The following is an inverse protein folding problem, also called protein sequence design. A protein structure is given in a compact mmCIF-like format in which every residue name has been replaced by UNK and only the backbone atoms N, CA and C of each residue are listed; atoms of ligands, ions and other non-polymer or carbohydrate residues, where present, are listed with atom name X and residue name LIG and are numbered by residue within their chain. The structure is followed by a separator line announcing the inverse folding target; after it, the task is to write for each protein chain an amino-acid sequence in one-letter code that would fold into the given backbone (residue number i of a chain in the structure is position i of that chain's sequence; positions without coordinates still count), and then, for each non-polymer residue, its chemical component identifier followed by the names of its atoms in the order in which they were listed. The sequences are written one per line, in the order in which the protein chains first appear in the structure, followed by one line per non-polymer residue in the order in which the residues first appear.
data_IF_286463428828
#
_entry.id   IF_286463428828
#
_cell.length_a   1.000
_cell.length_b   1.000
_cell.length_c   1.000
_cell.angle_alpha   90.00
_cell.angle_beta   90.00
_cell.angle_gamma   90.00
#
_symmetry.space_group_name_H-M   'P 1'
#
loop_
_entity.id
_entity.type
_entity.pdbx_description
1 polymer ?
#
# COMPACT_ATOMS: atom_id res chain seq x y z
N UNK A 1 -9.84 13.63 -56.75
CA UNK A 1 -9.54 12.40 -55.27
C UNK A 1 -9.40 11.26 -55.22
N UNK A 2 -8.08 10.98 -56.43
CA UNK A 2 -7.76 9.61 -55.90
C UNK A 2 -6.87 9.21 -55.14
N UNK A 3 -5.73 10.35 -55.10
CA UNK A 3 -4.28 10.30 -54.63
C UNK A 3 -4.61 10.00 -52.57
N UNK A 4 -5.32 10.70 -52.38
CA UNK A 4 -5.94 10.66 -50.79
C UNK A 4 -6.37 9.48 -50.35
N UNK A 5 -7.00 8.43 -51.05
CA UNK A 5 -7.39 7.43 -50.73
C UNK A 5 -6.40 5.65 -51.15
N UNK A 6 -5.81 6.13 -51.99
CA UNK A 6 -4.12 5.66 -51.98
C UNK A 6 -3.16 5.74 -50.94
N UNK A 7 -3.58 6.70 -50.08
CA UNK A 7 -2.51 7.04 -48.69
C UNK A 7 -3.26 6.13 -47.41
N UNK A 8 -4.13 6.33 -47.58
CA UNK A 8 -5.09 5.26 -46.59
C UNK A 8 -5.22 3.95 -46.65
N UNK A 9 -4.84 3.78 -47.73
CA UNK A 9 -4.59 2.22 -47.83
C UNK A 9 -3.17 1.41 -47.86
N UNK A 10 -2.28 2.59 -48.34
CA UNK A 10 -0.58 2.28 -47.79
C UNK A 10 -0.72 2.15 -46.34
N UNK A 11 -1.37 3.08 -46.03
CA UNK A 11 -1.22 2.88 -43.77
C UNK A 11 -1.81 1.88 -43.61
N UNK A 12 -2.50 0.45 -44.13
CA UNK A 12 -3.20 -0.37 -43.29
C UNK A 12 -2.07 -2.16 -43.53
N UNK A 13 -1.14 -1.89 -45.16
CA UNK A 13 -0.88 -3.18 -45.18
C UNK A 13 0.84 -3.30 -44.96
N UNK A 14 1.44 -2.43 -43.69
CA UNK A 14 2.89 -2.52 -43.40
C UNK A 14 3.03 -2.07 -41.85
N UNK A 15 2.84 -2.71 -41.00
CA UNK A 15 3.13 -2.51 -39.74
C UNK A 15 4.49 -2.61 -39.21
N UNK A 16 5.43 -2.63 -39.82
CA UNK A 16 7.26 -2.42 -40.01
C UNK A 16 8.03 -1.56 -40.52
N UNK A 17 7.32 -0.29 -40.35
CA UNK A 17 7.97 0.88 -41.15
C UNK A 17 7.96 2.14 -40.30
N UNK A 18 9.22 2.28 -40.12
CA UNK A 18 9.87 3.90 -39.23
C UNK A 18 9.35 4.32 -38.07
N UNK A 19 10.39 4.02 -37.01
CA UNK A 19 10.35 4.88 -35.99
C UNK A 19 10.30 6.10 -35.71
N UNK A 20 10.21 7.08 -36.35
CA UNK A 20 10.54 8.36 -36.78
C UNK A 20 9.50 9.21 -36.86
N UNK A 21 8.43 9.43 -37.06
CA UNK A 21 7.37 10.03 -36.65
C UNK A 21 6.51 10.42 -35.64
N UNK A 22 6.84 9.47 -34.47
CA UNK A 22 5.40 9.36 -33.07
C UNK A 22 6.31 10.38 -32.42
N UNK A 23 6.44 11.85 -32.60
CA UNK A 23 6.35 13.01 -31.80
C UNK A 23 5.73 14.28 -32.16
N UNK A 24 4.53 14.04 -32.11
CA UNK A 24 3.17 14.90 -32.05
C UNK A 24 2.00 14.89 -31.31
N UNK A 25 1.57 13.89 -30.55
CA UNK A 25 0.22 14.30 -30.06
C UNK A 25 -0.04 15.44 -29.98
N UNK A 26 -0.89 16.25 -30.36
CA UNK A 26 -1.74 16.85 -29.55
C UNK A 26 -1.96 16.86 -28.30
N UNK A 27 -1.67 18.50 -27.40
CA UNK A 27 -2.28 18.43 -26.04
C UNK A 27 -3.60 17.88 -25.24
N UNK A 28 -4.49 18.08 -26.25
CA UNK A 28 -5.77 17.96 -26.31
C UNK A 28 -5.39 16.43 -25.84
N UNK A 29 -4.96 15.99 -26.30
CA UNK A 29 -5.00 13.68 -26.31
C UNK A 29 -4.49 13.64 -24.39
N UNK A 30 -4.30 14.67 -23.35
CA UNK A 30 -3.28 13.98 -22.78
C UNK A 30 -4.51 14.42 -20.90
N UNK A 31 -5.67 15.10 -21.91
CA UNK A 31 -6.75 15.22 -20.70
C UNK A 31 -8.29 14.21 -20.69
N UNK A 32 -8.68 13.42 -19.60
CA UNK A 32 -9.79 12.57 -19.57
C UNK A 32 -10.74 13.26 -19.84
N UNK A 33 -11.78 12.80 -21.00
CA UNK A 33 -12.88 13.59 -21.53
C UNK A 33 -13.82 13.83 -20.40
N UNK A 34 -14.16 15.33 -20.65
CA UNK A 34 -15.40 15.75 -19.21
C UNK A 34 -15.76 14.46 -18.64
N UNK A 35 -16.63 13.87 -19.53
CA UNK A 35 -17.65 13.14 -18.80
C UNK A 35 -16.54 11.80 -18.55
N UNK A 36 -15.50 11.68 -18.61
CA UNK A 36 -14.30 11.11 -17.87
C UNK A 36 -14.38 11.52 -16.03
N UNK A 37 -14.22 12.72 -16.01
CA UNK A 37 -14.47 13.27 -14.75
C UNK A 37 -16.04 13.30 -13.74
N UNK A 38 -16.93 13.51 -15.01
CA UNK A 38 -18.57 13.37 -14.68
C UNK A 38 -18.45 11.83 -14.00
N UNK A 39 -17.73 10.87 -14.17
CA UNK A 39 -17.92 9.42 -13.75
C UNK A 39 -17.25 9.22 -12.34
N UNK A 40 -16.40 9.94 -12.07
CA UNK A 40 -15.72 10.18 -11.04
C UNK A 40 -16.01 10.79 -9.89
N UNK A 41 -17.20 11.10 -9.91
CA UNK A 41 -18.62 11.80 -8.53
C UNK A 41 -19.01 10.59 -8.18
N UNK A 42 -19.84 9.76 -9.18
CA UNK A 42 -20.48 8.59 -8.90
C UNK A 42 -20.01 7.53 -7.91
N UNK A 43 -18.55 7.05 -8.74
CA UNK A 43 -17.56 6.19 -8.33
C UNK A 43 -17.02 6.46 -6.74
N UNK A 44 -17.18 7.76 -6.69
CA UNK A 44 -17.06 8.95 -5.22
C UNK A 44 -18.12 8.41 -3.82
N UNK A 45 -19.00 8.81 -4.74
CA UNK A 45 -20.62 8.08 -3.81
C UNK A 45 -20.64 6.95 -3.28
N UNK A 46 -20.20 5.84 -4.74
CA UNK A 46 -20.24 4.24 -4.39
C UNK A 46 -19.40 3.87 -3.61
N UNK A 47 -18.59 4.28 -3.38
CA UNK A 47 -16.96 3.80 -2.74
C UNK A 47 -17.31 4.25 -1.46
N UNK A 48 -17.81 5.41 -1.01
CA UNK A 48 -18.59 5.98 0.30
C UNK A 48 -19.19 5.33 0.89
N UNK A 49 -20.29 4.89 0.27
CA UNK A 49 -21.21 4.05 0.69
C UNK A 49 -21.23 2.84 0.62
N UNK A 50 -20.59 2.14 0.41
CA UNK A 50 -19.82 0.80 0.42
C UNK A 50 -18.84 0.30 1.90
N UNK A 51 -17.87 1.60 2.16
CA UNK A 51 -17.19 2.13 3.25
C UNK A 51 -18.07 1.80 4.62
N UNK A 52 -19.14 2.71 4.51
CA UNK A 52 -20.28 2.83 5.73
C UNK A 52 -21.06 1.50 5.83
N UNK A 53 -21.62 0.71 5.12
CA UNK A 53 -21.76 -0.45 4.92
C UNK A 53 -20.97 -1.47 5.52
N UNK A 54 -19.79 -1.44 4.84
CA UNK A 54 -18.79 -2.58 5.92
C UNK A 54 -18.80 -1.76 7.41
N UNK A 55 -18.02 -0.55 7.90
CA UNK A 55 -18.50 -0.06 8.98
C UNK A 55 -19.37 -0.73 9.96
N UNK A 56 -21.18 -0.40 9.51
CA UNK A 56 -22.06 -0.81 10.34
C UNK A 56 -22.03 -2.80 10.09
N UNK A 57 -21.61 -3.63 9.03
CA UNK A 57 -21.49 -5.28 9.82
C UNK A 57 -20.55 -5.04 10.76
N UNK A 58 -19.36 -4.21 10.56
CA UNK A 58 -18.38 -4.49 11.57
C UNK A 58 -18.80 -4.56 12.79
N UNK A 59 -20.53 -3.83 12.91
CA UNK A 59 -20.73 -2.99 14.12
C UNK A 59 -20.00 -1.74 15.01
N UNK A 60 -18.91 -1.31 14.35
CA UNK A 60 -17.98 0.13 14.78
C UNK A 60 -19.08 1.12 14.70
N UNK A 61 -18.95 1.85 15.92
CA UNK A 61 -19.73 3.05 15.89
C UNK A 61 -19.46 4.42 14.53
N UNK A 62 -20.29 4.26 13.77
CA UNK A 62 -19.50 5.43 12.46
C UNK A 62 -20.03 6.54 12.84
N UNK A 63 -20.74 7.18 14.28
CA UNK A 63 -21.03 8.38 14.24
C UNK A 63 -19.91 9.45 13.93
N UNK A 64 -18.66 9.16 14.50
CA UNK A 64 -17.42 10.31 14.48
C UNK A 64 -16.66 9.68 13.13
N UNK A 65 -17.15 8.90 12.36
CA UNK A 65 -16.39 8.38 11.24
C UNK A 65 -16.46 9.70 10.27
N UNK A 66 -15.59 10.49 9.33
CA UNK A 66 -15.72 11.34 8.24
C UNK A 66 -16.39 10.65 6.78
N UNK A 67 -16.61 9.60 6.56
CA UNK A 67 -17.69 9.19 5.97
C UNK A 67 -18.79 9.23 5.97
N UNK A 68 -19.67 10.06 7.40
CA UNK A 68 -21.25 10.10 7.34
C UNK A 68 -21.29 11.65 7.02
N UNK A 69 -20.32 12.55 7.29
CA UNK A 69 -20.20 13.79 6.57
C UNK A 69 -20.46 13.84 5.10
N UNK A 70 -19.50 12.99 4.42
CA UNK A 70 -19.35 12.93 2.69
C UNK A 70 -20.99 12.44 2.27
N UNK A 71 -21.47 10.99 3.30
CA UNK A 71 -22.30 11.08 2.73
C UNK A 71 -23.60 11.77 2.40
N UNK A 72 -23.41 13.14 4.11
CA UNK A 72 -24.63 13.54 3.89
C UNK A 72 -24.82 14.51 3.30
N UNK A 73 -23.36 15.47 2.20
CA UNK A 73 -23.28 16.23 1.48
C UNK A 73 -23.75 15.30 0.01
N UNK A 74 -23.16 13.99 -0.43
CA UNK A 74 -24.25 13.36 -1.41
C UNK A 74 -25.52 13.69 -1.45
N UNK A 75 -26.20 13.23 -0.40
CA UNK A 75 -27.71 13.44 -0.38
C UNK A 75 -28.38 14.58 -0.22
N UNK A 76 -27.63 15.43 -0.31
CA UNK A 76 -28.09 17.14 -0.12
C UNK A 76 -28.26 17.31 -1.85
N UNK A 77 -26.78 16.49 -1.97
CA UNK A 77 -26.46 17.10 -3.53
C UNK A 77 -27.65 15.91 -4.43
N UNK A 78 -28.16 15.15 -4.28
CA UNK A 78 -29.22 14.19 -4.96
C UNK A 78 -30.44 14.73 -4.65
N UNK A 79 -30.44 15.66 -3.56
CA UNK A 79 -31.75 16.33 -3.43
C UNK A 79 -32.21 17.42 -4.51
N UNK A 80 -31.06 18.15 -4.70
CA UNK A 80 -31.25 19.07 -5.41
C UNK A 80 -31.12 18.85 -6.94
N UNK A 81 -30.29 17.63 -7.10
CA UNK A 81 -30.73 17.33 -8.97
C UNK A 81 -31.91 16.43 -9.05
N UNK A 82 -32.51 15.92 -7.77
CA UNK A 82 -33.66 15.73 -7.82
C UNK A 82 -34.85 16.57 -8.98
N UNK A 83 -34.80 17.78 -8.26
CA UNK A 83 -35.47 18.57 -9.24
C UNK A 83 -35.54 18.85 -10.68
N UNK A 84 -34.08 19.06 -10.88
CA UNK A 84 -33.70 18.84 -12.39
C UNK A 84 -33.61 17.76 -13.11
N UNK A 85 -33.74 16.51 -12.54
CA UNK A 85 -33.85 15.12 -13.04
C UNK A 85 -35.73 15.16 -13.83
N UNK A 86 -36.30 15.88 -12.50
CA UNK A 86 -37.72 15.51 -12.59
C UNK A 86 -38.20 16.53 -14.23
N UNK A 87 -38.01 17.75 -14.20
CA UNK A 87 -37.88 18.44 -15.70
C UNK A 87 -37.33 17.68 -16.93
N UNK A 88 -35.73 17.16 -16.71
CA UNK A 88 -35.79 16.50 -17.61
C UNK A 88 -36.18 15.28 -18.22
N UNK A 89 -36.95 14.29 -17.40
CA UNK A 89 -37.46 13.32 -17.45
C UNK A 89 -38.36 13.10 -18.37
N UNK A 90 -39.19 13.95 -19.21
CA UNK A 90 -39.74 13.90 -20.21
C UNK A 90 -39.19 13.54 -21.19
N UNK A 91 -38.17 14.10 -21.40
CA UNK A 91 -37.39 14.80 -22.55
C UNK A 91 -36.25 12.94 -22.40
N UNK A 92 -35.56 12.86 -21.28
CA UNK A 92 -35.30 11.24 -21.43
C UNK A 92 -35.85 10.37 -21.73
N UNK A 93 -36.94 10.23 -21.30
CA UNK A 93 -38.59 9.13 -21.68
C UNK A 93 -38.18 9.53 -23.28
N UNK A 94 -38.80 10.68 -24.03
CA UNK A 94 -38.28 10.35 -25.02
C UNK A 94 -37.30 9.98 -26.11
N UNK A 95 -36.30 10.34 -26.11
CA UNK A 95 -34.91 9.31 -26.25
C UNK A 95 -34.11 7.97 -25.81
N UNK A 96 -35.05 7.67 -25.04
CA UNK A 96 -35.16 6.36 -24.58
C UNK A 96 -35.89 5.61 -25.06
N UNK A 97 -37.27 6.22 -25.80
CA UNK A 97 -38.20 5.33 -26.59
C UNK A 97 -37.51 5.27 -27.93
N UNK A 98 -36.89 6.00 -28.09
CA UNK A 98 -36.04 5.84 -29.68
C UNK A 98 -35.32 4.74 -29.53
N UNK A 99 -35.14 4.26 -28.35
CA UNK A 99 -33.70 3.35 -28.34
C UNK A 99 -34.50 1.84 -28.40
N UNK A 100 -35.17 1.17 -29.45
CA UNK A 100 -36.33 -0.04 -28.92
C UNK A 100 -35.93 -0.69 -29.99
N UNK A 101 -35.31 -0.47 -30.62
CA UNK A 101 -34.47 -1.26 -32.07
C UNK A 101 -32.68 -1.50 -32.44
N UNK A 102 -32.16 -1.93 -31.18
CA UNK A 102 -31.13 -3.39 -32.03
C UNK A 102 -30.73 -3.86 -30.51
N UNK A 103 -30.35 -4.93 -30.67
CA UNK A 103 -29.60 -5.84 -29.87
C UNK A 103 -29.87 -6.56 -28.72
N UNK A 104 -30.43 -7.72 -28.59
CA UNK A 104 -29.98 -8.78 -27.46
C UNK A 104 -28.91 -9.21 -27.58
N UNK A 105 -28.24 -9.59 -25.99
CA UNK A 105 -27.83 -11.04 -25.72
C UNK A 105 -27.47 -11.10 -24.37
N UNK A 106 -28.32 -12.41 -23.70
CA UNK A 106 -28.36 -13.18 -22.90
C UNK A 106 -26.80 -13.68 -21.79
N UNK A 107 -27.49 -13.73 -20.41
CA UNK A 107 -26.37 -15.04 -19.67
C UNK A 107 -25.03 -14.33 -19.22
N UNK A 108 -24.77 -14.59 -17.59
CA UNK A 108 -25.42 -15.88 -16.80
C UNK A 108 -25.17 -15.86 -15.61
N UNK A 109 -25.57 -16.67 -14.51
CA UNK A 109 -26.00 -17.14 -13.35
C UNK A 109 -24.03 -17.47 -12.62
N UNK A 110 -23.93 -17.33 -11.16
CA UNK A 110 -22.23 -17.60 -10.89
C UNK A 110 -22.28 -17.10 -9.18
N UNK A 111 -23.19 -17.96 -8.91
CA UNK A 111 -23.04 -18.33 -7.14
C UNK A 111 -21.79 -18.41 -6.95
N UNK A 112 -20.60 -17.96 -5.72
CA UNK A 112 -20.25 -18.87 -4.41
C UNK A 112 -19.92 -18.23 -3.25
N UNK A 113 -20.22 -19.17 -2.14
CA UNK A 113 -20.26 -18.66 -0.75
C UNK A 113 -18.82 -19.41 -0.46
N UNK A 114 -17.90 -18.57 -0.25
CA UNK A 114 -16.99 -19.33 1.39
C UNK A 114 -17.14 -18.28 2.53
N UNK A 115 -17.85 -18.92 3.56
CA UNK A 115 -17.74 -18.59 5.16
C UNK A 115 -15.96 -18.87 5.18
N UNK A 116 -15.16 -17.80 6.48
CA UNK A 116 -14.22 -18.96 7.30
C UNK A 116 -14.58 -18.08 8.72
N UNK A 117 -14.55 -18.83 9.66
CA UNK A 117 -15.02 -18.51 11.32
C UNK A 117 -13.21 -17.94 11.66
N UNK A 118 -13.78 -17.87 13.05
CA UNK A 118 -12.48 -17.54 14.17
C UNK A 118 -11.40 -16.50 14.62
N UNK A 119 -11.35 -15.34 14.74
CA UNK A 119 -11.68 -15.67 16.48
C UNK A 119 -10.55 -16.24 17.61
N UNK A 120 -9.96 -15.73 18.17
CA UNK A 120 -9.71 -15.76 19.41
C UNK A 120 -7.84 -15.96 19.92
N UNK A 121 -7.35 -14.51 20.71
CA UNK A 121 -6.84 -15.39 22.03
C UNK A 121 -4.94 -14.07 21.94
N UNK A 122 -5.19 -12.97 22.59
CA UNK A 122 -3.89 -12.65 23.18
C UNK A 122 -4.12 -12.86 24.41
N UNK A 123 -2.54 -13.92 25.22
CA UNK A 123 -2.72 -13.95 26.56
C UNK A 123 -2.15 -13.28 26.97
N UNK A 124 -2.67 -12.63 28.27
CA UNK A 124 -2.15 -11.90 29.38
C UNK A 124 -0.63 -13.13 29.86
N UNK A 125 0.38 -11.99 30.21
CA UNK A 125 1.86 -12.46 30.57
C UNK A 125 1.94 -11.39 32.07
N UNK A 126 1.37 -12.48 33.10
CA UNK A 126 1.60 -11.75 34.66
C UNK A 126 3.17 -11.74 34.52
N UNK A 127 3.80 -10.77 34.70
CA UNK A 127 5.36 -10.19 35.13
C UNK A 127 5.53 -9.63 36.16
N UNK A 128 5.26 -10.07 37.39
CA UNK A 128 5.87 -9.67 38.85
C UNK A 128 6.53 -8.29 39.08
N UNK A 129 5.18 -7.94 39.89
CA UNK A 129 5.63 -6.77 41.16
C UNK A 129 7.38 -6.53 41.76
N UNK A 130 7.53 -6.51 41.26
CA UNK A 130 9.20 -5.83 42.04
C UNK A 130 10.07 -4.40 41.48
N UNK A 131 9.20 -3.73 40.32
CA UNK A 131 9.82 -2.69 39.62
C UNK A 131 8.75 -1.61 38.97
N UNK A 132 7.70 -1.47 39.38
CA UNK A 132 6.69 -0.49 38.69
C UNK A 132 6.92 0.84 38.69
N UNK A 133 7.73 1.38 39.36
CA UNK A 133 8.91 2.76 39.11
C UNK A 133 9.77 2.72 38.02
N UNK A 134 10.30 1.67 37.94
CA UNK A 134 11.15 1.75 36.44
C UNK A 134 10.30 1.62 35.04
N UNK A 135 9.58 0.52 35.00
CA UNK A 135 8.89 0.48 34.19
C UNK A 135 7.97 1.65 33.97
N UNK A 136 7.35 2.91 34.65
CA UNK A 136 6.60 4.00 34.53
C UNK A 136 7.64 4.82 34.12
N UNK A 137 9.10 4.88 34.26
CA UNK A 137 10.15 5.97 33.78
C UNK A 137 10.31 5.43 32.35
N UNK A 138 10.43 4.48 32.30
CA UNK A 138 10.81 3.81 30.81
C UNK A 138 9.32 4.13 29.94
N UNK A 139 8.32 4.10 30.31
CA UNK A 139 7.25 4.31 29.46
C UNK A 139 7.13 5.91 29.02
N UNK A 140 7.31 6.55 29.82
CA UNK A 140 7.32 8.06 29.72
C UNK A 140 8.64 8.67 29.13
N UNK A 141 10.00 8.07 29.25
CA UNK A 141 11.19 8.33 28.36
C UNK A 141 10.52 7.73 26.82
N UNK A 142 9.82 6.90 26.44
CA UNK A 142 9.72 6.33 25.41
C UNK A 142 8.37 7.64 24.76
N UNK A 143 7.52 8.03 25.69
CA UNK A 143 6.32 8.84 25.18
C UNK A 143 7.21 10.58 24.99
N UNK A 144 7.86 10.57 25.63
CA UNK A 144 8.89 11.91 25.23
C UNK A 144 9.59 11.70 24.27
N UNK A 145 10.05 10.78 23.56
CA UNK A 145 10.99 10.33 22.30
C UNK A 145 9.93 10.28 21.33
N UNK A 146 8.92 9.98 21.33
CA UNK A 146 8.08 10.30 20.66
C UNK A 146 7.39 11.26 20.14
N UNK A 147 7.19 12.24 21.54
CA UNK A 147 6.79 13.55 21.25
C UNK A 147 7.84 14.81 20.43
N UNK A 148 9.23 14.38 20.42
CA UNK A 148 10.20 15.40 20.29
C UNK A 148 10.46 14.63 19.07
N UNK A 149 10.18 13.31 18.30
CA UNK A 149 10.45 13.14 16.68
C UNK A 149 9.24 13.46 16.00
N UNK A 150 8.11 13.56 16.71
CA UNK A 150 6.80 14.68 15.47
C UNK A 150 7.55 16.02 15.41
N UNK A 151 7.59 16.25 16.87
CA UNK A 151 8.02 18.09 16.44
C UNK A 151 9.06 17.93 15.58
N UNK A 152 10.40 17.35 15.54
CA UNK A 152 11.14 17.37 14.81
C UNK A 152 10.62 16.90 13.22
N UNK A 153 9.81 16.22 12.72
CA UNK A 153 9.14 16.24 11.32
C UNK A 153 8.29 17.32 10.97
N UNK A 154 7.69 18.02 11.90
CA UNK A 154 7.30 19.15 11.86
C UNK A 154 8.24 20.29 11.24
N UNK A 155 9.12 20.40 12.33
CA UNK A 155 10.17 21.85 11.82
C UNK A 155 11.00 21.24 10.36
N UNK A 156 11.35 20.30 10.36
CA UNK A 156 12.03 20.10 8.70
C UNK A 156 11.33 19.59 7.72
N UNK A 157 9.90 20.20 8.24
CA UNK A 157 8.69 20.56 6.95
C UNK A 157 9.02 21.95 6.67
N UNK A 158 9.27 23.33 7.48
CA UNK A 158 8.83 24.62 7.46
C UNK A 158 10.19 25.27 6.76
N UNK A 159 11.27 24.72 6.82
CA UNK A 159 12.71 25.27 6.54
C UNK A 159 12.94 25.22 4.98
N UNK A 160 12.22 25.23 4.07
CA UNK A 160 12.77 25.74 2.75
C UNK A 160 12.27 27.32 2.20
N UNK A 161 12.49 28.49 2.87
CA UNK A 161 12.36 29.55 2.22
C UNK A 161 13.01 30.16 1.20
N UNK A 162 12.53 29.89 0.33
CA UNK A 162 12.87 30.74 -0.98
C UNK A 162 13.33 31.78 -1.16
N UNK A 163 15.07 32.21 -0.84
CA UNK A 163 15.18 33.14 -1.42
C UNK A 163 14.96 33.88 -2.72
N UNK A 164 13.99 34.82 -2.55
CA UNK A 164 13.67 35.54 -3.44
C UNK A 164 14.16 36.04 -4.56
N UNK A 165 14.95 35.70 -5.34
CA UNK A 165 15.45 36.04 -6.77
C UNK A 165 16.35 35.66 -7.32
N UNK A 166 16.28 33.65 -7.22
CA UNK A 166 17.77 32.97 -7.68
C UNK A 166 16.02 32.04 -8.46
N UNK A 167 17.15 31.66 -9.89
CA UNK A 167 16.41 30.68 -10.87
C UNK A 167 15.93 29.55 -10.02
N UNK A 168 15.16 29.04 -10.04
CA UNK A 168 14.14 27.50 -9.36
C UNK A 168 14.99 26.82 -9.79
N UNK A 169 16.17 26.09 -9.17
CA UNK A 169 16.71 24.92 -9.06
C UNK A 169 15.49 23.30 -9.33
N UNK A 170 16.68 22.82 -9.84
CA UNK A 170 16.02 21.10 -10.22
C UNK A 170 15.90 20.41 -9.17
N UNK A 171 15.09 19.85 -8.75
CA UNK A 171 14.51 19.22 -7.11
C UNK A 171 15.09 17.68 -7.37
N UNK A 172 16.09 17.20 -6.48
CA UNK A 172 16.63 15.46 -6.43
C UNK A 172 15.69 14.88 -6.72
N UNK A 173 14.86 14.47 -6.43
CA UNK A 173 13.02 13.65 -6.77
C UNK A 173 13.23 14.17 -8.29
N UNK A 174 13.23 15.02 -9.30
CA UNK A 174 13.38 15.20 -11.11
C UNK A 174 14.87 14.69 -11.26
N UNK A 175 15.53 15.18 -10.88
CA UNK A 175 17.28 14.90 -10.79
C UNK A 175 17.46 13.78 -11.04
N UNK A 176 17.01 12.39 -10.31
CA UNK A 176 17.35 11.15 -9.78
C UNK A 176 15.78 10.17 -10.51
N UNK A 177 14.34 10.81 -10.88
CA UNK A 177 13.81 10.04 -11.59
C UNK A 177 13.55 8.41 -10.59
N UNK A 178 14.05 8.07 -9.45
CA UNK A 178 13.85 6.93 -8.88
C UNK A 178 12.68 6.25 -9.27
N UNK A 179 11.55 6.96 -9.21
CA UNK A 179 10.04 6.56 -8.51
C UNK A 179 9.74 6.17 -7.58
N UNK A 180 8.44 4.88 -7.47
CA UNK A 180 7.77 4.42 -6.08
C UNK A 180 8.89 3.57 -5.59
N UNK A 181 10.42 3.40 -6.00
CA UNK A 181 10.74 2.09 -5.11
C UNK A 181 10.27 1.81 -3.64
N UNK A 182 10.65 0.45 -3.49
CA UNK A 182 10.46 0.28 -2.10
C UNK A 182 11.92 0.22 -1.24
N UNK A 183 11.56 0.17 0.16
CA UNK A 183 12.45 0.66 0.92
C UNK A 183 13.48 0.03 1.26
N UNK A 184 14.77 0.02 0.81
CA UNK A 184 15.86 -1.10 0.78
C UNK A 184 16.85 -1.07 2.34
N UNK A 185 17.05 -2.08 2.53
CA UNK A 185 17.66 -1.93 4.09
C UNK A 185 19.01 -1.31 3.58
N UNK A 186 20.24 -0.53 4.35
CA UNK A 186 21.35 -0.06 4.59
C UNK A 186 22.39 -1.56 4.39
N UNK A 187 22.10 -2.45 4.54
CA UNK A 187 22.94 -3.74 4.34
C UNK A 187 23.35 -4.04 2.87
N UNK A 188 21.88 -4.06 1.90
CA UNK A 188 21.72 -4.01 1.04
C UNK A 188 22.37 -3.25 -0.21
N UNK A 189 22.59 -1.97 0.69
CA UNK A 189 23.37 -0.67 -0.33
C UNK A 189 24.95 -1.20 -0.54
N UNK A 190 25.84 -2.08 0.07
CA UNK A 190 26.60 -2.51 0.22
C UNK A 190 27.27 -3.87 0.27
N UNK A 191 27.19 -4.56 -1.10
CA UNK A 191 27.24 -5.91 -1.30
C UNK A 191 28.48 -6.36 -0.11
N UNK A 192 29.60 -5.55 0.38
CA UNK A 192 30.60 -6.13 1.08
C UNK A 192 30.20 -5.97 2.25
N UNK A 193 29.80 -5.46 2.90
CA UNK A 193 28.70 -5.20 4.10
C UNK A 193 27.79 -6.26 4.78
N UNK A 194 26.57 -6.72 3.18
CA UNK A 194 25.96 -7.53 2.99
C UNK A 194 26.63 -9.01 3.53
N UNK A 195 27.91 -9.45 2.47
CA UNK A 195 28.37 -10.88 2.48
C UNK A 195 28.73 -11.21 4.09
N UNK A 196 29.60 -9.92 4.71
CA UNK A 196 29.99 -9.54 5.83
C UNK A 196 28.86 -10.41 6.95
N UNK A 197 27.90 -9.83 6.98
CA UNK A 197 26.63 -10.08 7.65
C UNK A 197 26.03 -11.43 7.29
N UNK A 198 26.26 -11.93 6.54
CA UNK A 198 25.86 -12.89 6.26
C UNK A 198 26.21 -14.23 6.47
N UNK A 199 27.81 -13.59 6.45
CA UNK A 199 28.71 -14.92 7.05
C UNK A 199 28.37 -14.98 8.90
N UNK A 200 28.59 -13.56 9.30
CA UNK A 200 28.85 -13.86 11.13
C UNK A 200 26.98 -14.43 11.39
N UNK A 201 26.26 -14.08 10.50
CA UNK A 201 24.78 -14.57 10.92
C UNK A 201 24.67 -16.29 10.83
N UNK A 202 25.69 -16.57 9.63
CA UNK A 202 25.72 -18.14 9.06
C UNK A 202 26.57 -19.03 10.99
N UNK A 203 27.96 -18.03 10.72
CA UNK A 203 29.05 -18.71 12.10
C UNK A 203 27.88 -18.91 13.37
N UNK A 204 26.95 -18.00 13.63
CA UNK A 204 26.28 -18.23 14.94
C UNK A 204 25.31 -19.19 14.79
N UNK A 205 24.71 -19.66 13.71
CA UNK A 205 23.46 -20.44 13.67
C UNK A 205 24.59 -21.62 14.14
N UNK A 206 25.56 -22.09 12.71
CA UNK A 206 26.22 -23.24 13.07
C UNK A 206 26.87 -23.82 14.48
N UNK A 207 27.02 -22.08 15.15
CA UNK A 207 27.34 -22.66 16.57
C UNK A 207 26.11 -23.04 17.60
N UNK A 208 25.18 -22.93 17.12
CA UNK A 208 24.13 -23.45 17.55
C UNK A 208 23.72 -24.44 17.62
N UNK A 209 23.99 -25.17 16.23
CA UNK A 209 23.84 -26.36 15.65
C UNK A 209 24.69 -27.80 16.14
N UNK A 210 25.60 -27.35 15.85
CA UNK A 210 26.79 -28.32 16.37
C UNK A 210 28.29 -27.21 17.14
N UNK A 211 28.33 -28.15 18.50
CA UNK A 211 29.54 -27.49 19.11
C UNK A 211 30.72 -27.57 18.23
N UNK A 212 31.55 -26.53 18.37
CA UNK A 212 33.04 -26.35 17.83
C UNK A 212 33.65 -26.99 19.17
N UNK A 213 35.24 -27.43 18.84
CA UNK A 213 36.11 -28.19 19.49
C UNK A 213 36.82 -27.10 20.52
N UNK A 214 36.56 -27.05 21.86
CA UNK A 214 36.92 -26.57 22.75
C UNK A 214 38.47 -26.49 23.35
N UNK A 215 39.33 -25.85 23.40
CA UNK A 215 41.11 -26.43 24.14
C UNK A 215 40.64 -25.90 25.54
N UNK A 216 41.39 -26.49 26.22
CA UNK A 216 41.61 -26.57 27.77
C UNK A 216 42.42 -25.73 28.05
N UNK A 217 42.47 -24.23 27.82
CA UNK A 217 43.41 -23.04 28.25
C UNK A 217 43.94 -22.93 29.67
N UNK A 218 43.11 -23.38 30.70
CA UNK A 218 42.70 -23.24 32.17
C UNK A 218 42.41 -24.47 32.33
N UNK A 219 42.82 -24.48 33.85
CA UNK A 219 42.20 -25.67 34.81
C UNK A 219 40.52 -25.74 35.23
N UNK A 220 40.09 -26.74 34.65
CA UNK A 220 38.90 -27.09 34.79
C UNK A 220 37.81 -26.80 36.02
N UNK A 221 37.22 -25.75 35.52
CA UNK A 221 36.05 -24.66 36.89
C UNK A 221 34.52 -25.53 36.60
N UNK A 222 34.31 -26.23 35.88
CA UNK A 222 32.86 -27.26 35.55
C UNK A 222 32.04 -26.18 34.83
N UNK A 223 31.32 -27.10 34.38
CA UNK A 223 30.59 -26.41 33.30
C UNK A 223 29.68 -25.38 33.35
N UNK A 224 29.86 -24.46 32.84
CA UNK A 224 29.35 -22.94 33.02
C UNK A 224 28.07 -22.65 32.33
N UNK A 225 27.60 -23.29 30.77
CA UNK A 225 25.59 -24.08 30.57
C UNK A 225 25.25 -24.82 31.62
N UNK A 226 25.39 -25.66 32.49
CA UNK A 226 24.82 -26.50 33.30
C UNK A 226 24.82 -27.52 32.47
N UNK A 227 24.91 -28.75 33.19
CA UNK A 227 24.33 -30.29 33.05
C UNK A 227 23.26 -30.86 33.05
N UNK A 228 22.31 -31.28 31.65
CA UNK A 228 21.09 -31.66 31.48
C UNK A 228 21.30 -33.27 31.97
N UNK A 229 20.96 -33.72 32.80
CA UNK A 229 21.08 -35.29 32.93
C UNK A 229 20.20 -36.10 32.19
N UNK A 230 19.20 -35.70 31.71
CA UNK A 230 18.23 -36.52 30.71
C UNK A 230 18.32 -36.51 29.70
N UNK A 231 19.20 -35.76 28.89
CA UNK A 231 20.22 -35.38 27.19
C UNK A 231 20.72 -36.45 26.62
N UNK A 232 20.72 -36.91 25.96
CA UNK A 232 21.40 -38.20 25.17
C UNK A 232 21.73 -37.25 23.96
N UNK A 233 22.97 -37.01 23.31
CA UNK A 233 23.05 -36.28 22.01
C UNK A 233 24.10 -37.78 20.84
N UNK A 234 24.05 -38.86 21.65
CA UNK A 234 24.75 -39.93 21.18
C UNK A 234 24.07 -40.15 19.50
N UNK A 235 24.75 -40.66 18.86
CA UNK A 235 24.15 -41.68 17.31
C UNK A 235 23.97 -43.16 17.63
N UNK A 236 22.67 -43.54 17.59
CA UNK A 236 22.05 -44.68 17.88
C UNK A 236 22.90 -45.54 16.40
N UNK A 237 23.38 -46.35 16.49
CA UNK A 237 23.81 -47.69 15.46
C UNK A 237 22.40 -48.95 15.34
N UNK A 238 22.13 -48.68 13.72
CA UNK A 238 20.99 -49.84 13.82
C UNK A 238 21.94 -50.97 13.28
N UNK A 239 21.27 -52.20 13.86
CA UNK A 239 21.59 -53.36 13.60
C UNK A 239 21.31 -54.37 12.69
#
# INVERSE_FOLDING_TARGET
MSHHLSLLLSYLTDPRGSSEHMLQLPHWASQPPRWAEASSSDTSYCTNISFYLVLKAKRIPAHNHPVIERLLTYRNLINELGAVDARLASQLRQLLSGEQQDRTVKRSAGSKHIKVSEKARLEEAEESESDEEANLRFYNAMAERQKLKRKKSEILVEEEKMDGDAKRGITYQMSKNKGLTPKRKKTDRNPRVKHREKFRRAQIRRKGQVREVRREETRYSGEWSGIRAGVKRSIKLKS
#
